data_IF_671556950373
#
_entry.id   IF_671556950373
#
_cell.length_a   1.000
_cell.length_b   1.000
_cell.length_c   1.000
_cell.angle_alpha   90.00
_cell.angle_beta   90.00
_cell.angle_gamma   90.00
#
_symmetry.space_group_name_H-M   'P 1'
#
loop_
_entity.id
_entity.type
_entity.pdbx_description
1 polymer ?
#
# COMPACT_ATOMS: atom_id res chain seq x y z
N UNK A 1 14.97 18.41 1.47
CA UNK A 1 15.83 17.25 0.93
C UNK A 1 14.98 15.86 1.68
N UNK A 2 15.73 15.68 2.17
CA UNK A 2 14.81 13.99 3.04
C UNK A 2 13.66 14.35 3.59
N UNK A 3 13.21 15.19 4.06
CA UNK A 3 11.84 14.92 4.49
C UNK A 3 10.72 15.39 3.10
N UNK A 4 10.91 15.66 2.25
CA UNK A 4 10.27 15.83 0.83
C UNK A 4 9.94 14.46 0.32
N UNK A 5 11.32 13.73 0.50
CA UNK A 5 11.55 12.38 -0.50
C UNK A 5 10.54 11.24 0.44
N UNK A 6 10.56 11.82 1.84
CA UNK A 6 9.98 10.67 2.93
C UNK A 6 8.05 10.98 2.27
N UNK A 7 8.02 12.62 2.53
CA UNK A 7 6.62 12.72 2.19
C UNK A 7 5.76 12.29 0.83
N UNK A 8 7.15 12.38 -0.45
CA UNK A 8 6.37 11.56 -2.12
C UNK A 8 6.22 9.78 -1.91
N UNK A 9 7.28 9.06 -1.06
CA UNK A 9 7.11 7.97 -0.46
C UNK A 9 5.96 7.44 0.50
N UNK A 10 5.67 8.15 1.27
CA UNK A 10 4.33 8.47 2.15
C UNK A 10 3.16 8.49 1.05
N UNK A 11 3.09 9.26 0.18
CA UNK A 11 2.02 9.57 -0.85
C UNK A 11 1.73 8.41 -2.01
N UNK A 12 3.00 7.75 -2.18
CA UNK A 12 3.25 6.90 -2.84
C UNK A 12 2.56 5.61 -2.87
N UNK A 13 2.94 5.04 -1.20
CA UNK A 13 2.42 4.06 -0.08
C UNK A 13 0.74 4.16 -0.18
N UNK A 14 -0.13 5.48 0.06
CA UNK A 14 -1.14 5.20 0.09
C UNK A 14 -2.10 5.29 -1.03
N UNK A 15 -1.64 5.92 -2.01
CA UNK A 15 -1.85 5.73 -3.59
C UNK A 15 -1.92 4.49 -3.95
N UNK A 16 -0.81 3.69 -3.09
CA UNK A 16 -0.56 2.44 -4.60
C UNK A 16 -1.49 1.56 -3.59
N UNK A 17 -1.75 1.46 -2.14
CA UNK A 17 -2.55 0.77 -1.14
C UNK A 17 -4.03 1.37 -1.73
N UNK A 18 -4.88 2.19 -2.17
CA UNK A 18 -5.77 2.66 -2.37
C UNK A 18 -5.72 1.98 -3.70
N UNK A 19 -4.91 2.07 -4.84
CA UNK A 19 -5.17 1.64 -5.88
C UNK A 19 -5.51 -0.22 -5.86
N UNK A 20 -4.70 -1.19 -5.17
CA UNK A 20 -4.38 -2.45 -4.73
C UNK A 20 -6.08 -2.82 -4.40
N UNK A 21 -6.55 -1.88 -3.37
CA UNK A 21 -8.18 -2.19 -2.51
C UNK A 21 -8.69 -2.11 -4.05
N UNK A 22 -8.93 -0.97 -4.67
CA UNK A 22 -9.95 -0.98 -5.53
C UNK A 22 -9.70 -2.45 -6.80
N UNK A 23 -8.62 -2.75 -7.32
CA UNK A 23 -8.22 -3.43 -8.53
C UNK A 23 -8.80 -4.88 -7.49
N UNK A 24 -8.30 -5.36 -5.77
CA UNK A 24 -9.12 -6.75 -5.28
C UNK A 24 -10.75 -6.68 -5.85
N UNK A 25 -11.00 -5.77 -5.44
CA UNK A 25 -13.01 -5.58 -5.64
C UNK A 25 -13.06 -5.94 -6.70
N UNK A 26 -12.28 -5.47 -7.92
CA UNK A 26 -12.59 -5.60 -9.13
C UNK A 26 -12.56 -6.94 -9.84
N UNK A 27 -11.27 -7.19 -9.46
CA UNK A 27 -10.94 -8.84 -9.54
C UNK A 27 -12.52 -9.52 -9.13
N UNK A 28 -12.30 -9.46 -7.95
CA UNK A 28 -13.62 -10.34 -6.90
C UNK A 28 -15.15 -10.03 -7.80
N UNK A 29 -15.45 -9.35 -8.62
CA UNK A 29 -16.58 -9.18 -9.36
C UNK A 29 -16.39 -9.55 -10.56
N UNK A 30 -15.55 -9.65 -10.81
CA UNK A 30 -14.59 -10.30 -12.38
C UNK A 30 -14.73 -12.14 -11.54
N UNK A 31 -14.44 -12.40 -11.14
CA UNK A 31 -14.45 -13.68 -10.76
C UNK A 31 -15.81 -14.57 -10.35
N UNK A 32 -16.72 -13.49 -9.52
CA UNK A 32 -18.08 -13.63 -9.43
C UNK A 32 -18.54 -13.99 -11.00
N UNK A 33 -18.52 -13.43 -11.53
CA UNK A 33 -19.23 -13.44 -13.17
C UNK A 33 -18.57 -14.63 -13.95
N UNK A 34 -17.54 -15.25 -13.06
CA UNK A 34 -17.26 -16.50 -14.08
C UNK A 34 -16.28 -15.79 -14.70
N UNK A 35 -15.75 -14.69 -15.10
CA UNK A 35 -14.24 -14.31 -16.13
C UNK A 35 -13.02 -15.05 -15.36
N UNK A 36 -11.77 -15.23 -15.76
CA UNK A 36 -10.60 -15.70 -15.77
C UNK A 36 -9.92 -14.05 -15.08
N UNK A 37 -9.28 -14.63 -14.05
CA UNK A 37 -8.88 -13.87 -13.08
C UNK A 37 -7.43 -13.82 -12.80
N UNK A 38 -6.70 -14.52 -13.02
CA UNK A 38 -5.75 -15.63 -12.05
C UNK A 38 -4.39 -14.50 -12.78
N UNK A 39 -4.72 -14.22 -14.00
CA UNK A 39 -3.34 -13.37 -14.49
C UNK A 39 -3.08 -11.89 -13.54
N UNK A 40 -4.64 -11.04 -13.34
CA UNK A 40 -4.92 -9.82 -13.01
C UNK A 40 -4.58 -10.17 -11.31
N UNK A 41 -5.05 -11.49 -10.41
CA UNK A 41 -4.64 -11.35 -9.16
C UNK A 41 -3.12 -11.46 -8.97
N UNK A 42 -2.70 -12.43 -9.42
CA UNK A 42 -1.09 -12.71 -9.73
C UNK A 42 0.28 -11.80 -9.68
N UNK A 43 -0.69 -10.90 -10.64
CA UNK A 43 0.26 -9.39 -10.90
C UNK A 43 -0.11 -8.60 -10.04
N UNK A 44 -1.29 -8.64 -9.06
CA UNK A 44 -2.00 -7.92 -8.29
C UNK A 44 -1.17 -8.21 -7.17
N UNK A 45 -1.15 -9.24 -6.79
CA UNK A 45 -0.03 -9.65 -5.16
C UNK A 45 1.70 -9.09 -5.64
N UNK A 46 1.58 -9.38 -6.59
CA UNK A 46 3.28 -8.77 -6.95
C UNK A 46 3.35 -7.28 -6.86
N UNK A 47 2.03 -6.36 -7.32
CA UNK A 47 2.33 -4.68 -6.54
C UNK A 47 2.41 -4.70 -5.24
N UNK A 48 1.13 -5.57 -4.54
CA UNK A 48 1.48 -5.70 -3.34
C UNK A 48 2.39 -5.67 -2.42
N UNK A 49 3.33 -6.64 -3.25
CA UNK A 49 4.30 -7.03 -2.40
C UNK A 49 5.56 -5.70 -2.56
N UNK A 50 5.68 -5.14 -3.98
CA UNK A 50 5.95 -3.89 -4.42
C UNK A 50 6.12 -2.84 -3.07
N UNK A 51 4.78 -2.92 -2.73
CA UNK A 51 3.91 -1.40 -1.49
C UNK A 51 4.53 -2.03 -0.48
N UNK A 52 4.29 -2.96 0.03
CA UNK A 52 4.82 -3.66 1.50
C UNK A 52 6.62 -3.29 1.53
N UNK A 53 7.06 -3.63 0.58
CA UNK A 53 8.90 -2.89 0.76
C UNK A 53 8.92 -1.53 1.09
N UNK A 54 8.07 -0.70 -0.06
CA UNK A 54 7.96 0.44 -0.10
C UNK A 54 7.89 1.05 1.46
N UNK A 55 6.62 0.21 2.27
CA UNK A 55 6.07 1.00 3.48
C UNK A 55 7.02 0.53 4.86
N UNK A 56 7.84 -0.99 4.65
CA UNK A 56 8.95 -0.98 5.59
C UNK A 56 10.26 -0.25 5.23
N UNK A 57 10.19 0.26 4.05
CA UNK A 57 11.47 1.71 4.06
C UNK A 57 10.93 2.78 4.86
N UNK A 58 9.84 3.16 4.66
CA UNK A 58 9.34 4.15 4.98
C UNK A 58 9.39 3.88 6.62
N UNK A 59 9.09 2.91 7.30
CA UNK A 59 8.97 2.60 8.66
C UNK A 59 10.43 2.85 9.11
N UNK A 60 11.47 2.46 8.65
CA UNK A 60 13.14 2.78 8.96
C UNK A 60 13.17 4.09 8.99
N UNK A 61 12.66 5.06 7.91
CA UNK A 61 13.22 6.13 7.67
C UNK A 61 12.33 7.21 8.74
N UNK A 62 10.93 6.96 9.09
CA UNK A 62 10.52 7.55 9.70
C UNK A 62 10.43 7.24 11.91
N UNK A 63 11.18 8.04 12.17
CA UNK A 63 10.97 7.85 13.65
C UNK A 63 10.01 7.59 14.32
N UNK A 64 9.66 6.54 14.87
CA UNK A 64 8.39 6.54 15.87
C UNK A 64 8.10 7.76 16.48
N UNK A 65 6.57 7.46 16.53
CA UNK A 65 5.94 9.11 17.14
C UNK A 65 5.87 8.94 18.16
N UNK A 66 7.01 9.34 19.19
CA UNK A 66 6.48 9.19 20.82
C UNK A 66 5.10 9.64 21.02
N UNK A 67 4.49 8.62 21.71
CA UNK A 67 3.01 9.14 21.69
C UNK A 67 3.08 10.25 23.04
N UNK A 68 2.72 11.45 22.69
CA UNK A 68 2.74 12.34 23.80
C UNK A 68 1.74 11.63 24.68
N UNK A 69 2.20 11.55 25.94
CA UNK A 69 1.19 10.83 27.36
C UNK A 69 0.75 11.61 27.70
N UNK A 70 -0.94 11.31 27.28
CA UNK A 70 -1.64 12.51 27.98
C UNK A 70 -1.59 12.40 29.45
N UNK A 71 -1.12 13.73 29.58
CA UNK A 71 -0.83 13.84 31.36
C UNK A 71 -2.75 14.49 31.59
N UNK A 72 -3.20 13.52 32.29
CA UNK A 72 -4.09 13.33 33.48
C UNK A 72 -4.56 14.76 33.65
#
# INVERSE_FOLDING_TARGET
MAADEISRVEQLVRDGEGHIARQRELIALLEGGGLPTEKARAFLDFLEEMVGISREHLARLTPPKRRKARRS
#
